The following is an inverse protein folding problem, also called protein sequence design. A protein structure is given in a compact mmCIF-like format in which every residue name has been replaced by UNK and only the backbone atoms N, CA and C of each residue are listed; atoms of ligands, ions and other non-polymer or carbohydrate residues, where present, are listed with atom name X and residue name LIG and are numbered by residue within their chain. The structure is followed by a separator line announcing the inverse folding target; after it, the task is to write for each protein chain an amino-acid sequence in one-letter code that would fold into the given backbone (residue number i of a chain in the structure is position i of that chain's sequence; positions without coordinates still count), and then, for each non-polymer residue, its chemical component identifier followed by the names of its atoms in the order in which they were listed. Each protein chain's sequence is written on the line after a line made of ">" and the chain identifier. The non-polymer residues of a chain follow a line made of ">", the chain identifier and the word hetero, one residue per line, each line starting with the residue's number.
data_IF_469863902511
#
_entry.id   IF_469863902511
#
_cell.length_a   1.000
_cell.length_b   1.000
_cell.length_c   1.000
_cell.angle_alpha   90.00
_cell.angle_beta   90.00
_cell.angle_gamma   90.00
#
_symmetry.space_group_name_H-M   'P 1'
#
loop_
_entity.id
_entity.type
_entity.pdbx_description
1 polymer ?
#
# COMPACT_ATOMS: atom_id res chain seq x y z
N UNK A 1 19.59 2.56 -20.98
CA UNK A 1 20.75 3.48 -19.60
C UNK A 1 20.51 4.44 -19.11
N UNK A 2 20.24 5.65 -19.64
CA UNK A 2 20.50 7.08 -19.50
C UNK A 2 19.21 7.17 -18.22
N UNK A 3 18.02 6.27 -18.62
CA UNK A 3 17.00 6.54 -17.61
C UNK A 3 17.35 5.91 -16.14
N UNK A 4 18.44 4.89 -15.93
CA UNK A 4 18.77 4.31 -14.73
C UNK A 4 19.99 5.74 -13.82
N UNK A 5 20.02 6.35 -14.65
CA UNK A 5 20.80 7.71 -14.06
C UNK A 5 19.78 8.30 -13.37
N UNK A 6 18.67 8.39 -13.58
CA UNK A 6 17.35 9.21 -13.17
C UNK A 6 17.01 8.53 -11.61
N UNK A 7 17.12 9.49 -10.72
CA UNK A 7 16.74 9.07 -9.39
C UNK A 7 15.01 8.91 -8.99
N UNK A 8 14.57 9.91 -10.09
CA UNK A 8 12.99 9.48 -10.19
C UNK A 8 12.64 8.05 -9.75
N UNK A 9 13.01 7.27 -11.56
CA UNK A 9 12.80 5.87 -11.74
C UNK A 9 13.00 5.17 -10.43
N UNK A 10 14.14 5.21 -9.60
CA UNK A 10 13.73 3.85 -8.34
C UNK A 10 13.52 4.62 -6.98
N UNK A 11 13.25 5.55 -6.91
CA UNK A 11 12.32 6.16 -5.99
C UNK A 11 10.58 6.06 -6.23
N UNK A 12 10.31 5.77 -7.39
CA UNK A 12 9.21 5.23 -8.43
C UNK A 12 8.90 3.89 -8.02
N UNK A 13 9.99 3.25 -8.08
CA UNK A 13 10.43 2.00 -8.07
C UNK A 13 10.43 1.38 -6.50
N UNK A 14 11.08 1.99 -5.40
CA UNK A 14 10.66 1.60 -4.04
C UNK A 14 9.30 1.96 -3.74
N UNK A 15 8.96 3.37 -4.24
CA UNK A 15 7.51 3.63 -3.52
C UNK A 15 6.66 2.11 -4.43
N UNK A 16 6.36 2.29 -5.53
CA UNK A 16 5.99 0.60 -6.23
C UNK A 16 5.89 -0.39 -5.58
N UNK A 17 6.94 -0.68 -4.93
CA UNK A 17 7.67 -2.02 -4.11
C UNK A 17 7.20 -1.81 -2.92
N UNK A 18 6.75 -0.54 -2.17
CA UNK A 18 6.26 -0.46 -1.06
C UNK A 18 4.74 -0.59 -0.63
N UNK A 19 4.15 0.08 -1.67
CA UNK A 19 2.53 0.10 -2.21
C UNK A 19 1.62 -1.68 -2.72
N UNK A 20 2.58 -2.18 -3.48
CA UNK A 20 2.29 -3.35 -3.88
C UNK A 20 2.28 -4.38 -3.06
N UNK A 21 3.25 -4.69 -2.12
CA UNK A 21 3.77 -5.45 -1.03
C UNK A 21 2.60 -4.92 0.54
N UNK A 22 2.38 -3.99 0.35
CA UNK A 22 1.01 -3.61 1.54
C UNK A 22 2.51 -3.29 2.81
N UNK A 23 3.79 -3.29 2.65
CA UNK A 23 4.69 -2.67 3.30
C UNK A 23 4.92 -1.66 4.25
N UNK A 24 4.44 -2.11 5.87
CA UNK A 24 4.09 -0.47 6.60
C UNK A 24 2.52 -0.83 6.88
N UNK A 25 1.50 -1.55 6.46
CA UNK A 25 0.25 -1.55 7.07
C UNK A 25 -0.09 -1.92 7.68
N UNK A 26 0.93 -3.59 8.23
CA UNK A 26 1.16 -4.13 9.30
C UNK A 26 -0.43 -5.32 9.46
N UNK A 27 -0.49 -5.27 7.98
CA UNK A 27 -1.73 -6.37 7.77
C UNK A 27 -0.45 -7.80 7.70
N UNK A 28 0.41 -8.00 7.20
CA UNK A 28 1.35 -9.16 7.84
C UNK A 28 1.49 -9.68 9.04
N UNK A 29 1.66 -8.45 10.33
CA UNK A 29 1.56 -8.51 11.62
C UNK A 29 0.35 -9.32 11.80
N UNK A 30 -0.69 -8.61 11.86
CA UNK A 30 -2.30 -9.25 11.65
C UNK A 30 -2.56 -10.78 11.36
N UNK A 31 -2.09 -11.34 10.05
CA UNK A 31 -1.73 -12.66 9.63
C UNK A 31 -0.91 -13.27 10.59
N UNK A 32 0.07 -12.99 11.17
CA UNK A 32 0.87 -13.65 11.47
C UNK A 32 0.43 -14.20 13.05
N UNK A 33 -0.81 -13.75 13.55
CA UNK A 33 -1.08 -13.51 14.93
C UNK A 33 -2.17 -14.62 14.68
N UNK A 34 -2.73 -15.13 13.52
CA UNK A 34 -3.01 -16.09 13.08
C UNK A 34 -2.36 -17.40 12.30
N UNK A 35 -1.56 -17.37 12.13
CA UNK A 35 -0.59 -18.45 11.98
C UNK A 35 -0.09 -19.26 12.99
N UNK A 36 0.62 -20.70 12.23
CA UNK A 36 0.83 -21.28 13.36
C UNK A 36 1.76 -21.58 13.55
N UNK A 37 2.65 -21.90 14.89
CA UNK A 37 4.29 -21.76 15.31
C UNK A 37 4.71 -22.77 14.32
N UNK A 38 4.50 -23.40 13.65
CA UNK A 38 5.18 -23.94 12.61
C UNK A 38 5.31 -23.44 11.11
N UNK A 39 4.69 -22.33 11.09
CA UNK A 39 4.87 -21.55 9.55
C UNK A 39 6.27 -20.80 9.35
N UNK A 40 6.70 -20.78 8.46
CA UNK A 40 7.73 -19.98 8.51
C UNK A 40 7.36 -18.47 7.67
N UNK A 41 7.92 -17.70 8.40
CA UNK A 41 7.60 -16.12 8.12
C UNK A 41 8.42 -16.04 6.83
N UNK A 42 9.80 -16.80 6.87
CA UNK A 42 10.62 -16.16 6.30
C UNK A 42 9.89 -16.39 4.40
N UNK A 43 9.99 -17.53 4.05
CA UNK A 43 9.00 -18.27 2.81
C UNK A 43 7.82 -17.82 3.06
N UNK A 44 6.99 -17.19 3.85
CA UNK A 44 5.74 -17.19 3.27
C UNK A 44 5.95 -15.41 2.63
N UNK A 45 6.66 -14.60 3.54
CA UNK A 45 6.98 -13.25 2.95
C UNK A 45 7.85 -13.68 1.44
N UNK A 46 8.60 -14.25 1.38
CA UNK A 46 9.26 -14.25 -0.07
C UNK A 46 7.73 -14.88 -1.17
N UNK A 47 7.40 -15.52 -0.79
CA UNK A 47 6.55 -16.20 -1.57
C UNK A 47 5.55 -15.59 -2.09
N UNK A 48 4.64 -14.89 -0.86
CA UNK A 48 4.43 -13.53 -1.50
C UNK A 48 4.51 -12.34 -2.25
N UNK A 49 5.88 -11.31 -1.71
CA UNK A 49 6.77 -11.20 -2.54
C UNK A 49 7.12 -11.33 -4.07
N UNK A 50 7.04 -12.67 -3.91
CA UNK A 50 7.01 -13.10 -5.61
C UNK A 50 6.03 -12.96 -6.42
N UNK A 51 5.14 -14.04 -5.60
CA UNK A 51 3.72 -13.98 -6.64
C UNK A 51 2.96 -12.28 -6.73
N UNK A 52 3.29 -11.46 -5.93
CA UNK A 52 2.83 -9.81 -6.54
C UNK A 52 3.73 -9.60 -7.27
N UNK A 53 4.83 -9.64 -7.48
CA UNK A 53 5.63 -9.22 -8.66
C UNK A 53 5.99 -10.17 -10.01
N UNK A 54 5.13 -11.55 -9.67
CA UNK A 54 4.74 -12.61 -10.63
C UNK A 54 3.71 -11.94 -11.61
N UNK A 55 2.33 -11.92 -11.03
CA UNK A 55 1.26 -11.09 -11.08
C UNK A 55 1.36 -9.93 -12.06
N UNK A 56 2.17 -8.68 -11.39
CA UNK A 56 2.28 -7.65 -11.69
C UNK A 56 3.02 -7.85 -13.39
N UNK A 57 4.14 -8.65 -13.63
CA UNK A 57 4.52 -8.82 -14.58
C UNK A 57 3.80 -9.34 -15.95
N UNK A 58 2.95 -10.20 -15.45
CA UNK A 58 1.62 -10.96 -16.43
C UNK A 58 0.98 -9.73 -16.66
N UNK A 59 0.62 -9.07 -16.04
CA UNK A 59 -0.53 -8.20 -16.32
C UNK A 59 0.25 -7.09 -17.02
N UNK A 60 1.51 -6.69 -16.91
CA UNK A 60 2.06 -6.04 -17.59
C UNK A 60 2.61 -6.09 -18.91
N UNK A 61 2.65 -7.56 -19.18
CA UNK A 61 2.98 -8.49 -20.01
C UNK A 61 1.56 -8.65 -21.29
N UNK A 62 0.60 -8.30 -20.55
CA UNK A 62 -0.62 -8.35 -21.04
C UNK A 62 -1.16 -6.88 -21.61
N UNK A 63 -1.38 -6.07 -20.80
CA UNK A 63 -1.82 -4.92 -21.18
C UNK A 63 -0.61 -4.08 -22.13
N UNK A 64 0.45 -4.01 -21.87
CA UNK A 64 1.35 -2.96 -22.81
C UNK A 64 1.21 -3.81 -24.26
N UNK A 65 1.47 -5.05 -24.66
CA UNK A 65 1.04 -5.08 -26.09
C UNK A 65 0.12 -5.35 -26.59
N UNK A 66 -1.41 -5.48 -25.68
CA UNK A 66 -2.79 -5.44 -26.28
C UNK A 66 -2.42 -3.29 -26.97
N UNK A 67 -2.29 -2.77 -25.88
CA UNK A 67 -2.28 -1.55 -26.12
C UNK A 67 -1.85 -0.98 -27.51
N UNK A 68 -0.13 -1.26 -27.57
CA UNK A 68 0.47 -1.59 -29.04
C UNK A 68 -0.27 -1.50 -29.91
N UNK A 69 -0.79 -3.06 -29.87
CA UNK A 69 -1.65 -4.10 -31.44
C UNK A 69 -3.14 -3.29 -31.63
N UNK A 70 -3.47 -2.71 -30.24
CA UNK A 70 -4.60 -1.28 -30.68
C UNK A 70 -4.44 -0.80 -31.71
N UNK A 71 -3.50 0.62 -31.49
CA UNK A 71 -2.98 1.57 -32.15
C UNK A 71 -2.18 0.87 -33.52
N UNK A 72 -1.85 -0.26 -34.05
CA UNK A 72 -0.72 -0.88 -34.78
C UNK A 72 -1.67 0.13 -35.91
N UNK A 73 -1.31 0.34 -37.15
CA UNK A 73 -1.74 0.81 -38.20
C UNK A 73 -2.75 2.42 -38.45
N UNK A 74 -2.77 2.87 -37.02
CA UNK A 74 -3.07 4.45 -36.81
C UNK A 74 -1.88 5.14 -36.91
N UNK A 75 -2.15 6.55 -37.72
CA UNK A 75 -1.12 7.39 -37.55
C UNK A 75 -0.90 7.88 -36.26
N UNK A 76 0.13 8.22 -36.03
CA UNK A 76 0.51 8.65 -34.25
C UNK A 76 0.49 7.50 -33.34
N UNK A 77 0.75 6.16 -33.81
CA UNK A 77 0.49 5.34 -32.97
C UNK A 77 1.49 5.03 -31.37
N UNK A 78 3.05 5.28 -31.87
CA UNK A 78 3.34 5.65 -30.73
C UNK A 78 3.07 6.90 -29.80
N UNK A 79 3.12 8.01 -30.39
CA UNK A 79 2.20 8.90 -29.63
C UNK A 79 0.61 8.89 -28.68
N UNK A 80 -0.22 7.92 -29.57
CA UNK A 80 -1.27 7.40 -28.65
C UNK A 80 -1.06 6.14 -27.38
N UNK A 81 0.18 5.53 -28.09
CA UNK A 81 0.38 4.62 -26.70
C UNK A 81 1.22 5.13 -25.72
N UNK A 82 1.82 6.45 -25.81
CA UNK A 82 2.63 7.26 -24.67
C UNK A 82 1.25 7.68 -23.92
N UNK A 83 0.32 8.24 -24.58
CA UNK A 83 -0.48 8.74 -23.94
C UNK A 83 -1.90 7.69 -23.11
N UNK A 84 -1.72 6.92 -23.59
CA UNK A 84 -2.03 5.46 -22.61
C UNK A 84 -1.36 5.61 -21.62
N UNK A 85 -0.49 5.03 -21.72
CA UNK A 85 0.86 4.83 -20.61
C UNK A 85 1.44 5.53 -19.70
N UNK A 86 0.29 7.30 -20.14
CA UNK A 86 0.73 8.34 -18.70
C UNK A 86 -0.49 8.61 -18.08
N UNK A 87 -1.34 8.31 -18.79
CA UNK A 87 -2.52 7.84 -18.20
C UNK A 87 -2.88 7.55 -16.80
N UNK A 88 -3.21 8.07 -15.44
CA UNK A 88 -3.39 7.41 -14.25
C UNK A 88 -4.02 5.73 -14.52
N UNK A 89 -4.37 5.87 -13.08
CA UNK A 89 -5.04 4.41 -12.56
C UNK A 89 -6.38 4.34 -12.90
N UNK A 90 -6.41 5.07 -12.96
CA UNK A 90 -8.55 5.59 -13.07
C UNK A 90 -8.62 5.59 -14.84
N UNK A 91 -8.21 6.61 -15.27
CA UNK A 91 -8.51 6.36 -16.64
C UNK A 91 -7.78 5.08 -17.53
N UNK A 92 -6.46 4.70 -17.33
CA UNK A 92 -6.11 3.31 -17.59
C UNK A 92 -7.29 2.32 -17.39
N UNK A 93 -7.85 2.10 -16.43
CA UNK A 93 -8.81 1.27 -16.19
C UNK A 93 -10.46 1.35 -16.58
N UNK A 94 -10.96 2.67 -16.58
CA UNK A 94 -12.12 2.74 -16.54
C UNK A 94 -12.15 3.69 -18.01
N UNK A 95 -11.46 4.24 -19.12
CA UNK A 95 -11.23 4.67 -20.05
C UNK A 95 -10.72 3.47 -21.32
N UNK A 96 -9.58 3.34 -20.65
CA UNK A 96 -9.07 2.43 -21.80
C UNK A 96 -9.02 1.20 -21.97
N UNK A 97 -9.18 0.45 -21.23
CA UNK A 97 -9.60 -0.91 -20.95
C UNK A 97 -10.88 -1.07 -21.78
N UNK A 98 -11.69 -0.06 -21.34
CA UNK A 98 -13.15 -0.57 -22.18
C UNK A 98 -13.23 -0.53 -23.20
N UNK A 99 -12.24 0.83 -23.70
CA UNK A 99 -11.71 1.35 -25.49
C UNK A 99 -11.09 -0.51 -26.24
N UNK A 100 -10.00 -0.81 -25.45
CA UNK A 100 -9.40 -1.64 -25.90
C UNK A 100 -10.17 -2.93 -26.68
N UNK A 101 -11.31 -3.75 -25.28
CA UNK A 101 -12.16 -4.40 -25.34
C UNK A 101 -13.34 -4.32 -26.36
N UNK A 102 -13.55 -3.29 -26.54
CA UNK A 102 -14.28 -3.04 -27.70
C UNK A 102 -14.17 -3.37 -28.91
N UNK A 103 -13.01 -3.40 -29.50
CA UNK A 103 -12.19 -3.98 -30.49
C UNK A 103 -11.89 -4.89 -30.94
N UNK A 104 -12.36 -5.81 -29.80
CA UNK A 104 -12.19 -7.15 -29.57
C UNK A 104 -13.20 -8.28 -29.93
N UNK A 105 -13.57 -9.06 -30.87
CA UNK A 105 -14.52 -9.70 -31.10
C UNK A 105 -14.92 -10.90 -29.51
N UNK A 106 -16.34 -10.49 -29.35
CA UNK A 106 -16.44 -11.11 -27.88
C UNK A 106 -15.87 -10.10 -26.70
N UNK A 107 -15.43 -8.78 -27.15
CA UNK A 107 -15.02 -7.55 -26.40
C UNK A 107 -15.67 -7.69 -24.91
N UNK A 108 -17.52 -7.29 -25.12
CA UNK A 108 -17.88 -7.56 -24.27
C UNK A 108 -18.24 -8.77 -22.95
N UNK A 109 -17.96 -9.87 -23.41
CA UNK A 109 -17.58 -10.97 -22.43
C UNK A 109 -16.45 -10.74 -21.21
N UNK A 110 -15.39 -10.40 -22.34
CA UNK A 110 -13.84 -10.32 -21.56
C UNK A 110 -13.95 -9.00 -21.16
N UNK A 111 -14.94 -8.04 -21.29
CA UNK A 111 -14.63 -6.69 -20.51
C UNK A 111 -15.41 -7.30 -18.90
N UNK A 112 -16.57 -7.52 -19.04
CA UNK A 112 -17.05 -8.54 -18.01
C UNK A 112 -16.67 -9.12 -17.15
N UNK A 113 -15.56 -10.15 -17.53
CA UNK A 113 -14.74 -11.06 -17.04
C UNK A 113 -13.30 -10.26 -16.33
N UNK A 114 -13.03 -8.86 -16.90
CA UNK A 114 -11.85 -8.31 -16.25
C UNK A 114 -12.55 -7.30 -15.33
N UNK A 115 -13.33 -6.86 -15.31
CA UNK A 115 -14.09 -6.31 -14.15
C UNK A 115 -14.78 -6.90 -13.39
N UNK A 116 -14.87 -8.30 -13.46
CA UNK A 116 -15.21 -9.55 -12.52
C UNK A 116 -13.92 -9.81 -11.12
N UNK A 117 -13.00 -9.94 -12.26
CA UNK A 117 -12.12 -10.25 -11.71
C UNK A 117 -10.97 -9.47 -10.96
N UNK A 118 -11.22 -8.09 -11.08
CA UNK A 118 -10.80 -6.86 -10.54
C UNK A 118 -11.60 -6.64 -9.28
N UNK A 119 -12.82 -6.72 -9.43
CA UNK A 119 -13.53 -6.40 -8.44
C UNK A 119 -13.33 -7.95 -7.33
N UNK A 120 -13.29 -9.50 -7.73
CA UNK A 120 -12.38 -10.23 -6.36
C UNK A 120 -10.89 -9.44 -6.09
N UNK A 121 -9.90 -9.12 -7.03
CA UNK A 121 -8.97 -8.91 -6.68
C UNK A 121 -8.93 -7.22 -5.22
N UNK A 122 -9.94 -6.31 -5.93
CA UNK A 122 -9.94 -5.56 -5.13
C UNK A 122 -10.75 -5.94 -3.72
N UNK A 123 -11.90 -6.76 -3.49
CA UNK A 123 -12.71 -7.56 -2.11
C UNK A 123 -11.38 -7.89 -1.61
N UNK A 124 -10.76 -8.84 -2.03
CA UNK A 124 -9.24 -10.04 -1.43
C UNK A 124 -8.57 -9.29 -0.79
N UNK A 125 -8.00 -7.56 -0.75
CA UNK A 125 -7.50 -6.76 -0.49
C UNK A 125 -8.40 -6.20 0.96
N UNK A 126 -9.48 -5.96 0.69
CA UNK A 126 -10.19 -5.02 1.31
C UNK A 126 -10.50 -6.10 2.42
N UNK A 127 -10.73 -7.64 2.56
CA UNK A 127 -10.81 -8.18 4.08
C UNK A 127 -9.53 -8.45 4.79
N UNK A 128 -8.53 -7.80 4.02
CA UNK A 128 -7.14 -7.89 5.04
C UNK A 128 -7.02 -6.66 5.71
N UNK A 129 -7.53 -5.50 5.27
CA UNK A 129 -7.48 -4.19 5.40
C UNK A 129 -8.49 -4.13 6.83
N UNK A 130 -9.78 -4.46 6.45
CA UNK A 130 -10.47 -4.91 7.58
C UNK A 130 -10.43 -5.95 8.97
N UNK A 131 -9.79 -6.70 8.32
CA UNK A 131 -9.66 -7.47 9.72
C UNK A 131 -8.58 -7.42 10.52
N UNK A 132 -7.31 -6.30 9.99
CA UNK A 132 -6.23 -5.42 10.79
C UNK A 132 -7.14 -4.89 11.72
N UNK A 133 -7.66 -3.88 11.14
CA UNK A 133 -8.82 -2.90 11.98
C UNK A 133 -9.78 -3.44 12.92
N UNK A 134 -10.62 -4.50 12.93
CA UNK A 134 -11.59 -5.67 13.58
C UNK A 134 -10.59 -6.10 14.57
N UNK A 135 -9.31 -6.76 14.57
CA UNK A 135 -8.94 -7.04 15.27
C UNK A 135 -8.03 -5.95 16.30
N UNK A 136 -7.73 -5.34 16.17
CA UNK A 136 -7.77 -3.66 17.03
C UNK A 136 -8.68 -3.76 17.99
N UNK A 137 -10.08 -3.50 17.55
CA UNK A 137 -10.66 -3.75 18.80
C UNK A 137 -10.84 -4.80 19.53
N UNK A 138 -11.16 -6.44 18.78
CA UNK A 138 -10.75 -7.28 19.47
C UNK A 138 -10.04 -7.22 20.53
N UNK A 139 -8.88 -6.79 20.19
CA UNK A 139 -7.35 -7.25 21.31
C UNK A 139 -8.14 -6.26 22.34
N UNK A 140 -9.07 -5.09 21.75
CA UNK A 140 -9.58 -4.04 23.06
C UNK A 140 -10.71 -4.61 24.09
N UNK A 141 -11.00 -6.23 23.44
CA UNK A 141 -12.32 -7.14 24.54
C UNK A 141 -13.42 -6.82 23.73
N UNK A 142 -13.73 -6.42 22.41
CA UNK A 142 -15.04 -6.87 21.20
C UNK A 142 -14.92 -8.33 21.22
N UNK A 143 -16.00 -8.76 20.83
CA UNK A 143 -16.30 -9.90 20.67
C UNK A 143 -15.65 -9.78 18.86
N UNK A 144 -15.61 -10.55 18.35
CA UNK A 144 -15.60 -10.53 16.62
C UNK A 144 -16.93 -10.10 16.07
N UNK A 145 -17.88 -10.40 15.80
CA UNK A 145 -19.04 -10.16 15.41
C UNK A 145 -19.40 -8.72 15.66
N UNK A 146 -19.01 -8.02 16.92
CA UNK A 146 -19.45 -6.62 17.22
C UNK A 146 -17.78 -5.47 16.02
N UNK A 147 -16.70 -5.95 16.55
CA UNK A 147 -15.82 -5.55 16.20
C UNK A 147 -16.03 -5.22 14.29
N UNK A 148 -15.92 -7.01 13.65
CA UNK A 148 -16.29 -6.86 12.72
C UNK A 148 -17.44 -5.74 11.73
N UNK A 149 -18.63 -5.93 12.50
CA UNK A 149 -19.72 -4.83 12.25
C UNK A 149 -19.58 -3.50 12.19
N UNK A 150 -18.91 -3.36 13.64
CA UNK A 150 -18.43 -1.51 13.58
C UNK A 150 -17.52 -1.07 12.61
N UNK A 151 -16.18 -1.65 12.20
CA UNK A 151 -15.63 -1.74 11.52
C UNK A 151 -16.42 -1.86 10.07
N UNK A 152 -17.26 -2.18 9.26
CA UNK A 152 -18.01 -2.42 8.34
C UNK A 152 -18.73 -0.93 8.20
N UNK A 153 -20.20 -0.80 9.13
CA UNK A 153 -20.80 0.28 9.00
C UNK A 153 -19.54 1.11 8.77
N UNK A 154 -18.32 1.55 9.63
CA UNK A 154 -17.25 2.54 9.63
C UNK A 154 -17.06 2.67 8.20
N UNK A 155 -15.97 1.55 7.69
CA UNK A 155 -15.70 1.90 6.31
C UNK A 155 -16.53 1.90 5.48
N UNK A 156 -18.17 1.65 5.62
CA UNK A 156 -19.04 2.07 4.17
C UNK A 156 -18.77 3.73 4.75
N UNK A 157 -19.35 4.26 6.04
CA UNK A 157 -19.90 5.30 5.93
C UNK A 157 -18.89 6.47 5.65
N UNK A 158 -17.88 6.08 5.94
CA UNK A 158 -16.46 6.92 5.64
C UNK A 158 -16.25 6.98 4.27
N UNK A 159 -16.16 5.77 3.80
CA UNK A 159 -15.79 5.44 2.19
C UNK A 159 -16.94 6.24 1.52
N UNK A 160 -18.13 6.68 1.95
CA UNK A 160 -19.19 7.20 0.73
C UNK A 160 -18.73 8.91 -0.05
N UNK A 161 -17.38 9.88 1.15
CA UNK A 161 -17.50 11.03 0.01
C UNK A 161 -16.23 10.57 -0.80
N UNK A 162 -15.31 9.49 -0.76
CA UNK A 162 -14.83 8.87 -1.99
C UNK A 162 -15.87 8.18 -3.43
N UNK A 163 -17.03 7.54 -2.69
CA UNK A 163 -17.90 7.12 -4.00
C UNK A 163 -18.58 8.25 -4.76
N UNK A 164 -18.84 9.53 -3.73
CA UNK A 164 -19.10 10.39 -4.43
C UNK A 164 -18.37 11.60 -5.32
N UNK A 165 -17.55 11.51 -4.99
CA UNK A 165 -16.51 12.71 -5.29
C UNK A 165 -15.25 12.03 -5.71
N UNK A 166 -14.56 12.24 -7.01
CA UNK A 166 -13.96 12.05 -7.46
C UNK A 166 -12.27 12.58 -6.61
N UNK A 167 -12.33 13.98 -6.30
CA UNK A 167 -11.77 14.76 -6.14
C UNK A 167 -11.59 14.44 -4.77
N UNK A 168 -12.34 14.16 -3.82
CA UNK A 168 -11.95 13.47 -2.51
C UNK A 168 -11.35 12.46 -2.17
N UNK A 169 -12.07 11.48 -2.94
CA UNK A 169 -11.28 10.23 -3.70
C UNK A 169 -10.07 10.00 -3.84
N UNK A 170 -9.00 11.27 -4.53
CA UNK A 170 -7.63 11.23 -4.86
C UNK A 170 -7.30 11.74 -3.93
N UNK A 171 -8.02 12.74 -2.92
CA UNK A 171 -7.38 13.55 -1.95
C UNK A 171 -7.01 12.38 -0.79
N UNK A 172 -7.86 11.40 -0.50
CA UNK A 172 -7.60 10.66 0.63
C UNK A 172 -6.68 9.20 0.06
N UNK A 173 -6.64 9.06 -1.19
CA UNK A 173 -5.90 8.00 -1.83
C UNK A 173 -4.33 9.23 -1.84
N UNK A 174 -3.76 9.87 -1.87
CA UNK A 174 -2.66 11.15 -1.87
C UNK A 174 -2.08 10.88 -0.57
N UNK A 175 -2.95 11.24 0.58
CA UNK A 175 -2.35 11.55 1.90
C UNK A 175 -1.93 10.52 2.72
N UNK A 176 -3.36 9.36 2.54
CA UNK A 176 -3.48 8.36 2.87
C UNK A 176 -1.73 6.87 2.41
N UNK A 177 -2.00 7.38 1.22
CA UNK A 177 -0.41 7.25 0.56
C UNK A 177 0.87 7.66 1.40
N UNK A 178 1.28 8.62 1.44
CA UNK A 178 2.62 8.52 2.28
C UNK A 178 2.12 8.18 3.41
N UNK A 179 1.10 8.31 3.96
CA UNK A 179 1.02 7.47 5.65
C UNK A 179 1.50 6.16 5.85
N UNK A 180 1.36 5.64 4.53
CA UNK A 180 2.56 4.25 4.48
C UNK A 180 3.77 4.12 4.92
N UNK A 181 4.07 5.23 4.27
CA UNK A 181 5.89 5.52 4.69
C UNK A 181 6.23 5.47 5.71
N UNK A 182 5.80 6.67 6.87
CA UNK A 182 5.14 6.61 8.19
C UNK A 182 5.35 5.40 8.53
N UNK A 183 4.28 4.57 8.46
CA UNK A 183 3.36 3.56 9.29
C UNK A 183 5.27 2.72 9.35
N UNK A 184 5.97 2.36 8.14
CA UNK A 184 7.05 1.53 7.64
C UNK A 184 8.53 2.02 8.80
N UNK A 185 8.01 3.81 9.11
CA UNK A 185 9.44 4.20 9.67
C UNK A 185 8.94 4.04 11.10
N UNK A 186 7.81 3.94 11.53
CA UNK A 186 7.75 2.96 13.00
C UNK A 186 8.01 1.56 12.98
N UNK A 187 7.66 0.49 12.62
CA UNK A 187 8.33 -0.47 12.26
C UNK A 187 9.69 -0.69 12.13
N UNK A 188 10.50 -0.22 11.40
CA UNK A 188 11.80 0.24 11.04
C UNK A 188 12.50 0.55 12.60
N UNK A 189 11.70 1.59 13.34
CA UNK A 189 12.49 2.20 14.50
C UNK A 189 11.90 1.29 15.50
N UNK A 190 10.95 0.53 15.34
CA UNK A 190 10.93 -0.73 16.76
C UNK A 190 12.01 -1.69 16.60
N UNK A 191 12.20 -2.03 15.37
CA UNK A 191 13.34 -3.18 15.05
C UNK A 191 14.55 -2.88 15.18
N UNK A 192 15.17 -1.37 14.98
CA UNK A 192 16.48 -0.86 15.29
C UNK A 192 16.08 -0.72 17.22
N UNK A 193 15.33 -0.43 17.56
CA UNK A 193 15.28 -0.25 19.26
C UNK A 193 15.28 -1.49 19.93
N UNK A 194 14.78 -2.89 19.21
CA UNK A 194 14.76 -3.85 19.92
C UNK A 194 16.14 -4.70 19.71
N UNK A 195 16.79 -4.31 18.46
CA UNK A 195 18.18 -4.63 17.95
C UNK A 195 18.15 -5.57 16.91
N UNK A 196 18.44 -5.14 15.76
CA UNK A 196 18.34 -5.91 14.86
C UNK A 196 18.63 -7.55 14.58
N UNK A 197 19.83 -8.21 15.19
CA UNK A 197 20.52 -9.29 15.28
C UNK A 197 19.04 -10.08 16.42
N UNK A 198 18.85 -9.34 17.23
CA UNK A 198 17.61 -9.79 18.70
C UNK A 198 16.60 -10.15 17.80
N UNK A 199 16.30 -9.42 16.83
CA UNK A 199 14.79 -9.74 16.07
C UNK A 199 14.83 -10.59 14.98
N UNK A 200 15.75 -10.63 14.21
CA UNK A 200 16.26 -11.80 13.40
C UNK A 200 16.24 -12.86 14.24
N UNK A 201 17.14 -13.13 15.39
CA UNK A 201 17.64 -14.81 15.68
C UNK A 201 15.86 -14.86 17.13
N UNK A 202 15.63 -14.14 17.77
CA UNK A 202 14.48 -14.28 18.92
C UNK A 202 13.19 -14.73 17.78
N UNK A 203 12.88 -13.87 17.36
CA UNK A 203 11.68 -12.84 16.42
C UNK A 203 11.55 -14.18 15.19
N UNK A 204 11.98 -13.93 14.50
CA UNK A 204 11.86 -14.38 12.99
C UNK A 204 12.51 -15.93 13.22
N UNK A 205 13.66 -16.60 13.89
CA UNK A 205 14.46 -17.62 13.25
C UNK A 205 13.70 -18.44 14.76
N UNK A 206 12.80 -18.66 15.07
CA UNK A 206 12.06 -19.59 16.03
C UNK A 206 12.69 -20.86 15.96
N UNK A 207 12.15 -21.66 16.98
CA UNK A 207 12.83 -22.85 16.82
C UNK A 207 12.54 -24.05 15.58
N UNK A 208 11.54 -23.68 14.88
CA UNK A 208 10.74 -24.41 14.31
C UNK A 208 10.90 -24.03 13.06
N UNK A 209 11.71 -22.67 12.74
CA UNK A 209 12.06 -22.14 11.13
C UNK A 209 13.25 -22.97 10.37
N UNK A 210 13.03 -23.52 9.06
CA UNK A 210 13.92 -24.41 8.83
C UNK A 210 14.57 -23.35 7.98
N UNK A 211 14.14 -22.08 7.23
CA UNK A 211 15.36 -21.01 6.92
C UNK A 211 15.61 -20.42 7.75
N UNK A 212 17.65 -19.83 8.03
CA UNK A 212 17.45 -18.66 8.71
C UNK A 212 18.18 -17.27 7.93
N UNK A 213 17.60 -16.55 8.47
CA UNK A 213 18.38 -15.42 7.82
C UNK A 213 19.92 -14.50 8.39
N UNK A 214 20.55 -14.59 7.14
CA UNK A 214 21.87 -14.06 7.46
C UNK A 214 22.75 -12.74 8.16
N UNK A 215 23.63 -12.54 8.10
CA UNK A 215 24.06 -11.38 8.85
C UNK A 215 23.34 -10.05 8.16
N UNK A 216 23.01 -10.34 6.34
CA UNK A 216 22.90 -9.43 5.38
C UNK A 216 21.20 -8.75 6.34
N UNK A 217 20.81 -9.37 6.69
CA UNK A 217 19.30 -8.66 7.43
C UNK A 217 19.87 -8.04 8.13
N UNK A 218 20.33 -7.69 9.38
CA UNK A 218 21.00 -7.31 9.95
C UNK A 218 21.40 -5.38 9.60
N UNK A 219 22.39 -5.68 8.55
CA UNK A 219 22.63 -4.54 7.57
C UNK A 219 21.64 -3.44 6.93
N UNK A 220 20.89 -4.58 6.36
CA UNK A 220 19.38 -3.93 5.22
C UNK A 220 18.36 -3.27 6.62
N UNK A 221 18.17 -3.92 7.61
CA UNK A 221 17.44 -3.13 8.54
C UNK A 221 18.30 -1.70 8.94
N UNK A 222 19.59 -1.79 9.80
CA UNK A 222 20.32 -1.13 10.23
C UNK A 222 20.49 0.37 9.41
N UNK A 223 20.71 0.11 8.02
CA UNK A 223 21.24 1.47 7.11
C UNK A 223 20.13 1.11 5.97
N UNK A 224 20.02 0.11 5.02
CA UNK A 224 19.31 0.43 3.36
C UNK A 224 17.94 0.91 4.01
N UNK A 225 17.28 0.22 4.46
CA UNK A 225 15.94 0.49 5.35
C UNK A 225 15.73 2.15 5.21
N UNK A 226 16.44 2.59 6.82
CA UNK A 226 16.47 4.14 7.17
C UNK A 226 16.81 4.93 5.85
N UNK A 227 17.87 4.75 5.08
CA UNK A 227 18.44 5.48 4.41
C UNK A 227 17.24 5.40 2.99
N UNK A 228 16.58 4.56 2.71
CA UNK A 228 15.75 4.40 1.71
C UNK A 228 14.44 5.20 2.11
N UNK A 229 14.24 5.19 3.78
CA UNK A 229 12.76 5.73 4.20
C UNK A 229 13.33 8.01 3.65
N UNK A 230 14.69 7.65 4.69
CA UNK A 230 14.87 9.72 4.10
C UNK A 230 14.89 9.76 2.78
N UNK A 231 15.43 8.80 1.53
CA UNK A 231 15.62 9.26 0.49
C UNK A 231 13.89 9.20 -0.26
N UNK A 232 13.05 8.65 0.45
CA UNK A 232 11.71 8.48 -0.23
C UNK A 232 11.03 9.76 0.81
N UNK A 233 11.23 9.87 1.56
CA UNK A 233 10.70 11.40 2.54
C UNK A 233 10.90 12.46 1.56
N UNK A 234 11.92 12.58 1.50
CA UNK A 234 12.84 13.70 1.21
C UNK A 234 12.48 14.06 -0.52
N UNK A 235 12.34 12.93 -1.25
CA UNK A 235 11.92 13.49 -2.58
C UNK A 235 10.29 13.59 -2.47
N UNK A 236 9.59 12.67 -1.73
CA UNK A 236 8.50 13.23 -1.79
C UNK A 236 7.88 14.81 -1.30
N UNK A 237 8.86 15.51 -0.35
CA UNK A 237 8.93 16.52 -0.21
C UNK A 237 9.56 17.62 -1.36
N UNK A 238 10.38 17.21 -2.28
CA UNK A 238 11.05 18.04 -2.84
C UNK A 238 10.14 17.62 -4.10
N UNK A 239 9.46 16.80 -4.16
CA UNK A 239 8.23 16.56 -5.63
C UNK A 239 6.99 17.38 -5.58
N UNK A 240 6.57 17.39 -4.41
CA UNK A 240 5.51 18.17 -3.98
C UNK A 240 5.58 19.80 -4.02
N UNK A 241 6.78 20.33 -3.46
CA UNK A 241 7.18 21.43 -3.86
C UNK A 241 7.32 21.86 -4.65
N UNK A 242 8.37 20.69 -6.01
CA UNK A 242 8.83 21.27 -7.52
C UNK A 242 7.35 20.82 -8.84
N UNK A 243 6.32 20.69 -8.19
CA UNK A 243 5.19 20.36 -8.92
C UNK A 243 4.43 21.56 -9.05
N UNK A 244 4.34 22.45 -7.63
CA UNK A 244 3.54 23.71 -7.49
C UNK A 244 4.36 24.13 -6.02
N UNK A 245 5.25 25.53 -6.69
CA UNK A 245 5.92 25.87 -5.65
C UNK A 245 5.11 26.77 -4.87
N UNK A 246 4.01 27.62 -5.38
CA UNK A 246 3.24 28.51 -4.75
C UNK A 246 2.17 28.10 -3.75
N UNK A 247 1.67 26.87 -4.17
CA UNK A 247 0.41 26.06 -2.91
C UNK A 247 1.01 25.17 -2.43
N UNK A 248 2.13 24.52 -2.16
CA UNK A 248 2.26 22.93 -1.80
C UNK A 248 2.10 23.54 -0.13
N UNK A 249 1.72 24.13 0.45
CA UNK A 249 1.55 24.53 1.73
C UNK A 249 0.36 24.56 2.53
N UNK A 250 -0.99 24.62 1.10
CA UNK A 250 -2.19 25.03 1.07
C UNK A 250 -3.05 23.20 1.53
N UNK A 251 -3.70 23.77 2.97
CA UNK A 251 -4.11 22.77 3.36
C UNK A 251 -5.48 22.00 3.18
N UNK A 252 -6.36 22.75 1.83
CA UNK A 252 -7.43 22.08 1.37
C UNK A 252 -7.21 21.85 0.14
N UNK A 253 -6.09 21.83 -0.44
CA UNK A 253 -5.96 21.29 -2.19
C UNK A 253 -5.89 19.80 -2.19
N UNK A 254 -5.84 19.13 -3.21
CA UNK A 254 -6.31 17.90 -3.53
C UNK A 254 -4.66 17.33 -3.00
N UNK A 255 -3.69 17.54 -4.01
CA UNK A 255 -2.43 16.98 -3.61
C UNK A 255 -1.20 17.48 -3.45
N UNK A 256 -1.51 17.71 -2.19
CA UNK A 256 -0.32 19.14 -1.46
C UNK A 256 0.35 18.44 -0.34
N UNK A 257 1.39 19.08 -0.03
CA UNK A 257 1.87 18.59 1.08
C UNK A 257 1.27 19.37 2.47
N UNK A 258 0.75 19.87 2.24
CA UNK A 258 -0.53 21.26 3.22
C UNK A 258 -1.65 20.91 3.76
N UNK A 259 -1.86 19.24 2.54
CA UNK A 259 -3.30 18.88 3.10
C UNK A 259 -3.07 17.55 4.28
N UNK A 260 -1.91 17.30 3.76
CA UNK A 260 -1.11 15.62 4.42
C UNK A 260 -0.46 16.09 5.85
N UNK A 261 -0.01 16.97 5.64
CA UNK A 261 0.04 17.34 7.35
C UNK A 261 -0.73 17.55 8.07
N UNK A 262 -1.59 18.48 7.95
CA UNK A 262 -2.93 18.79 8.22
C UNK A 262 -3.81 17.58 8.92
N UNK A 263 -4.25 16.71 7.70
CA UNK A 263 -4.89 16.32 8.15
C UNK A 263 -3.98 14.49 8.92
N UNK A 264 -3.03 14.66 9.01
CA UNK A 264 -2.24 13.67 9.81
C UNK A 264 -2.04 13.96 11.20
N UNK A 265 -2.11 15.47 11.26
CA UNK A 265 -1.61 15.92 12.62
C UNK A 265 -3.36 15.81 13.28
N UNK A 266 -4.43 16.40 11.91
CA UNK A 266 -5.64 15.67 13.15
C UNK A 266 -5.63 14.56 13.29
N UNK A 267 -5.47 13.28 12.90
CA UNK A 267 -5.32 12.29 13.03
C UNK A 267 -4.10 11.49 14.50
N UNK A 268 -3.39 11.95 14.16
CA UNK A 268 -2.58 12.27 15.98
C UNK A 268 -3.38 12.75 17.30
N UNK A 269 -3.85 14.07 16.80
CA UNK A 269 -4.13 14.88 17.96
C UNK A 269 -5.64 13.57 18.40
N UNK A 270 -6.58 13.29 17.64
CA UNK A 270 -7.44 11.95 18.06
C UNK A 270 -6.74 10.59 18.63
N UNK A 271 -5.47 10.18 17.86
CA UNK A 271 -5.50 9.12 18.55
C UNK A 271 -4.62 9.70 19.98
N UNK A 272 -4.26 10.78 20.24
CA UNK A 272 -3.51 11.25 21.39
C UNK A 272 -4.04 11.17 22.56
N UNK A 273 -5.71 12.02 22.02
CA UNK A 273 -7.04 12.21 23.26
C UNK A 273 -7.34 10.28 23.40
N UNK A 274 -7.42 9.38 22.22
CA UNK A 274 -7.95 8.37 22.57
C UNK A 274 -6.90 7.32 23.09
N UNK A 275 -5.61 8.00 23.42
CA UNK A 275 -4.46 6.99 23.58
C UNK A 275 -4.85 6.41 25.43
N UNK A 276 -4.89 7.84 26.53
CA UNK A 276 -5.45 7.48 27.64
C UNK A 276 -6.22 6.15 27.73
N UNK A 277 -7.64 6.00 26.96
CA UNK A 277 -8.56 5.26 27.24
C UNK A 277 -8.07 3.88 26.46
N UNK A 278 -7.23 3.48 25.41
CA UNK A 278 -6.62 2.17 25.13
C UNK A 278 -5.73 1.79 25.94
N UNK A 279 -4.96 2.57 26.32
CA UNK A 279 -3.72 2.11 27.11
C UNK A 279 -4.41 1.63 28.48
N UNK A 280 -5.57 2.11 28.74
CA UNK A 280 -6.05 2.12 30.38
C UNK A 280 -6.99 0.65 30.22
N UNK A 281 -7.24 -0.09 28.24
CA UNK A 281 -8.19 -0.72 28.51
C UNK A 281 -6.95 -2.26 28.38
N UNK A 282 -6.14 -2.13 27.89
CA UNK A 282 -5.14 -2.52 27.56
C UNK A 282 -4.33 -3.24 28.59
N UNK A 283 -3.57 -2.20 29.47
CA UNK A 283 -3.47 -2.39 30.62
C UNK A 283 -4.16 -3.76 31.55
N UNK A 284 -5.40 -3.07 31.91
CA UNK A 284 -6.80 -3.95 32.85
C UNK A 284 -6.80 -6.00 32.06
N UNK A 285 -6.21 -5.82 30.73
CA UNK A 285 -6.05 -6.94 30.37
C UNK A 285 -5.08 -8.11 30.34
N UNK A 286 -3.91 -7.41 30.52
CA UNK A 286 -2.90 -7.88 30.78
C UNK A 286 -2.79 -8.19 31.91
N UNK A 287 -3.83 -7.68 33.52
CA UNK A 287 -3.32 -7.78 34.88
C UNK A 287 -4.28 -8.90 34.87
N UNK A 288 -5.49 -9.50 34.03
CA UNK A 288 -6.51 -10.92 34.22
C UNK A 288 -5.74 -11.93 33.29
#
# INVERSE_FOLDING_TARGET
>A
LHKLGDLKVWINALSQAAWSTGAGWGLLLTYAVYSRKKENPILTSATLGFGDYFASLLAAVTIIPTVFSFFSGQNLAQEKVLEVMKTDNVGLTFIWIPNLFSKIPSGSFFLALFFLALCFAAFSSLISQLELIARIFMDCGLTRKKAVFIVGISCFALGLPSAISLGFFNNQDWVWGMGLIVSGAFFIFLVLKTGPKKFREEIISTSETRFKLGKGFDFLVKFILPIQLIAMLGWWFWDSYSNDPGNWYKIFSQSTLGTVLFQWTVAIVVFLGFNKIISKKLSKKNEN
#
